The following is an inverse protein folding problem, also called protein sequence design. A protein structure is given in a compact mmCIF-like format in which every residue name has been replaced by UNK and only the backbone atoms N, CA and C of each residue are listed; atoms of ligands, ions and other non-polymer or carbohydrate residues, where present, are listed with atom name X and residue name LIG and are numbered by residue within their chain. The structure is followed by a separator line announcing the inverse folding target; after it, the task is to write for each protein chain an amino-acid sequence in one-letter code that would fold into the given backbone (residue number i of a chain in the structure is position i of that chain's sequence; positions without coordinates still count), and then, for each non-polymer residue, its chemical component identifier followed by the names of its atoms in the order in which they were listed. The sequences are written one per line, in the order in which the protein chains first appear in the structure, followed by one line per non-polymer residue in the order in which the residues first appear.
data_IF_560791619548
#
_entry.id   IF_560791619548
#
_cell.length_a   1.000
_cell.length_b   1.000
_cell.length_c   1.000
_cell.angle_alpha   90.00
_cell.angle_beta   90.00
_cell.angle_gamma   90.00
#
_symmetry.space_group_name_H-M   'P 1'
#
loop_
_entity.id
_entity.type
_entity.pdbx_description
1 polymer ?
#
# COMPACT_ATOMS: atom_id res chain seq x y z
N UNK A 1 16.28 25.82 28.31
CA UNK A 1 16.54 24.25 27.82
C UNK A 1 15.10 23.86 27.34
N UNK A 2 15.39 24.18 25.82
CA UNK A 2 14.21 23.84 24.82
C UNK A 2 14.44 21.90 25.11
N UNK A 3 13.24 21.63 25.20
CA UNK A 3 13.25 20.15 25.01
C UNK A 3 13.08 19.56 23.30
N UNK A 4 14.15 18.95 22.57
CA UNK A 4 14.05 18.66 21.66
C UNK A 4 13.82 17.56 21.12
N UNK A 5 12.07 17.22 21.59
CA UNK A 5 11.71 16.18 21.23
C UNK A 5 11.15 15.99 19.98
N UNK A 6 12.23 15.87 19.44
CA UNK A 6 12.15 15.89 17.62
C UNK A 6 10.99 14.32 17.59
N UNK A 7 9.82 14.96 16.44
CA UNK A 7 8.73 14.50 16.48
C UNK A 7 9.04 13.16 15.11
N UNK A 8 8.90 11.75 16.48
CA UNK A 8 9.15 10.30 15.97
C UNK A 8 8.20 10.13 15.48
N UNK A 9 8.35 9.89 14.10
CA UNK A 9 6.81 9.37 13.07
C UNK A 9 6.64 7.76 13.69
N UNK A 10 5.65 7.91 14.47
CA UNK A 10 4.76 6.12 15.29
C UNK A 10 4.28 5.62 13.97
N UNK A 11 4.75 4.85 13.54
CA UNK A 11 4.40 3.96 11.59
C UNK A 11 4.26 3.04 12.00
N UNK A 12 4.77 2.73 13.27
CA UNK A 12 3.93 1.06 13.55
C UNK A 12 2.69 0.15 13.51
N UNK A 13 2.12 0.76 13.28
CA UNK A 13 0.34 0.77 12.28
C UNK A 13 0.11 0.30 10.76
N UNK A 14 1.38 0.84 9.93
CA UNK A 14 1.50 1.01 8.75
C UNK A 14 1.88 -0.98 8.83
N UNK A 15 2.59 -1.16 9.13
CA UNK A 15 3.37 -2.68 9.11
C UNK A 15 2.24 -3.74 9.32
N UNK A 16 1.23 -3.19 10.42
CA UNK A 16 0.12 -4.06 11.02
C UNK A 16 -1.07 -3.98 9.88
N UNK A 17 -1.12 -3.43 9.04
CA UNK A 17 -2.47 -3.32 8.42
C UNK A 17 -2.55 -4.47 7.13
N UNK A 18 -3.68 -4.61 7.29
CA UNK A 18 -4.13 -6.31 6.71
C UNK A 18 -3.87 -5.90 5.24
N UNK A 19 -3.15 -5.79 4.50
CA UNK A 19 -2.94 -5.48 3.13
C UNK A 19 -1.32 -6.41 2.64
N UNK A 20 -0.99 -6.63 1.59
CA UNK A 20 -0.13 -6.64 0.69
C UNK A 20 1.33 -6.00 0.96
N UNK A 21 2.22 -7.10 1.33
CA UNK A 21 3.59 -6.20 1.78
C UNK A 21 3.90 -4.86 0.71
N UNK A 22 3.53 -4.77 -0.60
CA UNK A 22 3.62 -3.85 -1.72
C UNK A 22 2.57 -2.46 -1.27
N UNK A 23 1.94 -2.91 -0.60
CA UNK A 23 0.41 -1.55 0.02
C UNK A 23 1.01 -1.51 0.77
N UNK A 24 1.64 -1.86 1.50
CA UNK A 24 1.85 -1.57 3.02
C UNK A 24 3.38 -0.22 2.77
N UNK A 25 4.16 -0.87 2.12
CA UNK A 25 5.16 -0.28 2.04
C UNK A 25 4.46 1.22 0.88
N UNK A 26 3.64 1.23 0.40
CA UNK A 26 3.44 2.50 -0.59
C UNK A 26 2.59 3.21 0.38
N UNK A 27 1.73 2.98 1.59
CA UNK A 27 1.55 3.88 2.65
C UNK A 27 2.73 4.30 3.18
N UNK A 28 3.96 3.73 3.69
CA UNK A 28 4.58 4.07 4.67
C UNK A 28 5.37 5.43 3.56
N UNK A 29 5.08 5.02 2.01
CA UNK A 29 5.99 6.24 1.41
C UNK A 29 5.20 7.41 1.02
N UNK A 30 3.31 6.58 1.25
CA UNK A 30 2.45 8.23 1.53
C UNK A 30 3.14 9.03 3.09
N UNK A 31 3.58 8.23 3.89
CA UNK A 31 3.18 8.97 4.83
C UNK A 31 4.73 9.60 5.50
N UNK A 32 5.63 9.46 4.08
CA UNK A 32 7.08 10.26 4.18
C UNK A 32 6.92 10.86 3.10
N UNK A 33 6.11 11.60 2.35
CA UNK A 33 6.56 12.64 1.05
C UNK A 33 7.14 12.09 -0.04
N UNK A 34 7.02 10.38 -0.04
CA UNK A 34 7.92 9.60 -0.73
C UNK A 34 7.48 9.39 -1.98
N UNK A 35 6.28 9.40 -2.38
CA UNK A 35 5.84 9.09 -3.66
C UNK A 35 5.69 9.88 -4.30
N UNK A 36 6.23 9.67 -6.02
CA UNK A 36 6.31 10.99 -6.93
C UNK A 36 5.11 11.38 -7.43
N UNK A 37 4.47 12.16 -6.89
CA UNK A 37 3.41 13.42 -7.20
C UNK A 37 3.91 14.58 -7.52
N UNK A 38 3.49 15.28 -8.74
CA UNK A 38 3.81 16.25 -9.19
C UNK A 38 4.57 17.33 -8.32
N UNK A 39 3.74 17.91 -7.42
CA UNK A 39 3.93 18.68 -6.01
C UNK A 39 5.41 18.00 -5.68
N UNK A 40 5.56 16.74 -5.27
CA UNK A 40 7.37 16.47 -4.78
C UNK A 40 8.49 16.65 -5.74
N UNK A 41 7.96 16.24 -7.00
CA UNK A 41 8.79 16.53 -8.24
C UNK A 41 9.14 17.87 -8.50
N UNK A 42 8.26 18.68 -8.33
CA UNK A 42 8.41 20.09 -8.15
C UNK A 42 9.20 20.35 -7.50
N UNK A 43 8.66 20.48 -5.95
CA UNK A 43 9.60 20.37 -4.74
C UNK A 43 11.02 20.09 -4.59
N UNK A 44 11.34 18.58 -5.63
CA UNK A 44 12.58 18.75 -6.03
C UNK A 44 13.45 19.14 -7.35
N UNK A 45 13.12 20.04 -7.94
CA UNK A 45 13.20 20.35 -9.10
C UNK A 45 13.38 19.99 -10.67
N UNK A 46 12.63 18.61 -10.12
CA UNK A 46 12.20 17.90 -11.46
C UNK A 46 11.27 18.08 -12.14
N UNK A 47 10.32 18.62 -11.92
CA UNK A 47 9.30 19.32 -12.87
C UNK A 47 8.71 20.94 -12.52
N UNK A 48 8.64 21.83 -13.86
CA UNK A 48 8.58 23.25 -13.45
C UNK A 48 6.74 23.42 -13.04
N UNK A 49 5.76 21.96 -13.32
CA UNK A 49 3.98 22.08 -12.77
C UNK A 49 4.19 21.26 -11.98
N UNK A 50 3.30 21.75 -10.84
CA UNK A 50 2.48 20.41 -10.13
C UNK A 50 1.46 19.87 -10.72
N UNK A 51 0.71 20.37 -11.24
CA UNK A 51 -1.08 20.24 -11.79
C UNK A 51 -1.52 19.05 -12.05
N UNK A 52 -2.32 18.85 -10.84
CA UNK A 52 -2.92 17.25 -10.83
C UNK A 52 -3.02 16.26 -12.33
N UNK A 53 -2.56 15.60 -12.92
CA UNK A 53 -2.96 15.24 -14.37
C UNK A 53 -4.49 14.37 -14.33
N UNK A 54 -5.39 14.02 -13.06
CA UNK A 54 -6.39 13.39 -13.09
C UNK A 54 -7.21 14.73 -13.57
N UNK A 55 -7.44 15.62 -12.27
CA UNK A 55 -8.22 16.71 -12.56
C UNK A 55 -7.95 18.25 -13.41
N UNK A 56 -6.38 18.02 -13.40
CA UNK A 56 -6.02 19.58 -14.28
C UNK A 56 -6.24 20.57 -13.64
N UNK A 57 -7.15 20.81 -12.51
CA UNK A 57 -7.39 21.90 -11.85
C UNK A 57 -6.72 22.34 -10.23
N UNK A 58 -5.49 21.29 -9.86
CA UNK A 58 -5.23 21.48 -8.38
C UNK A 58 -4.11 20.89 -8.86
N UNK A 59 -2.83 21.57 -7.71
CA UNK A 59 -1.37 20.68 -7.23
C UNK A 59 -1.83 19.51 -6.82
N UNK A 60 -0.70 18.92 -6.96
CA UNK A 60 -0.51 17.52 -7.35
C UNK A 60 -0.21 16.96 -5.87
N UNK A 61 -0.77 17.52 -4.77
CA UNK A 61 0.08 16.73 -3.42
C UNK A 61 -0.80 15.32 -2.82
N UNK A 62 -0.06 14.47 -2.53
CA UNK A 62 -0.13 13.21 -2.18
C UNK A 62 -1.83 13.13 -1.75
N UNK A 63 -2.11 13.84 -0.49
CA UNK A 63 -3.40 14.18 0.18
C UNK A 63 -4.68 14.55 -1.12
N UNK A 64 -4.13 15.43 -2.08
CA UNK A 64 -5.20 15.96 -3.07
C UNK A 64 -5.49 14.70 -4.02
N UNK A 65 -4.20 13.69 -4.65
CA UNK A 65 -4.11 12.39 -5.41
C UNK A 65 -5.36 11.70 -4.50
N UNK A 66 -4.66 11.20 -3.24
CA UNK A 66 -5.48 9.97 -2.59
C UNK A 66 -7.07 9.75 -2.16
N UNK A 67 -7.55 11.80 -1.68
CA UNK A 67 -8.55 11.90 -1.22
C UNK A 67 -9.36 13.08 -1.49
N UNK A 68 -8.66 14.31 -1.68
CA UNK A 68 -9.49 15.47 -2.38
C UNK A 68 -9.41 15.33 -3.66
N UNK A 69 -8.81 15.47 -4.62
CA UNK A 69 -8.92 15.24 -6.24
C UNK A 69 -10.06 14.98 -6.13
N UNK A 70 -10.99 15.43 -6.96
CA UNK A 70 -12.35 15.40 -7.82
C UNK A 70 -12.81 13.84 -7.93
N UNK A 71 -11.82 13.42 -9.18
CA UNK A 71 -11.96 11.87 -9.06
C UNK A 71 -11.63 10.99 -7.79
N UNK A 72 -11.13 11.28 -7.39
CA UNK A 72 -10.86 10.06 -5.86
C UNK A 72 -12.04 10.89 -5.06
N UNK A 73 -12.57 11.85 -4.67
CA UNK A 73 -13.92 11.64 -4.22
C UNK A 73 -14.89 11.19 -4.68
N UNK A 74 -15.21 11.37 -6.23
CA UNK A 74 -16.58 10.35 -6.69
C UNK A 74 -16.34 9.29 -6.52
N UNK A 75 -15.11 8.57 -6.67
CA UNK A 75 -14.80 7.49 -6.10
C UNK A 75 -14.82 6.95 -4.87
N UNK A 76 -14.61 7.39 -3.95
CA UNK A 76 -14.55 7.41 -2.30
C UNK A 76 -16.27 7.73 -1.87
N UNK A 77 -17.54 8.79 -2.78
CA UNK A 77 -18.41 8.61 -2.68
C UNK A 77 -19.36 7.49 -3.10
N UNK A 78 -18.80 6.56 -4.32
CA UNK A 78 -19.30 5.43 -4.82
C UNK A 78 -19.06 4.61 -3.89
N UNK A 79 -18.01 4.25 -3.18
CA UNK A 79 -17.12 3.08 -2.05
C UNK A 79 -18.28 3.21 -1.07
N UNK A 80 -18.25 4.68 -0.66
CA UNK A 80 -19.50 4.83 0.21
C UNK A 80 -18.71 4.10 1.84
N UNK A 81 -17.90 5.07 2.15
CA UNK A 81 -16.68 4.93 3.69
C UNK A 81 -17.55 4.40 5.04
N UNK A 82 -17.73 3.25 5.75
CA UNK A 82 -18.70 3.56 6.74
C UNK A 82 -18.42 4.46 7.63
N UNK A 83 -17.84 5.46 7.66
CA UNK A 83 -18.34 6.97 8.28
C UNK A 83 -18.75 8.03 7.70
N UNK A 84 -18.95 8.85 8.40
CA UNK A 84 -19.69 10.29 7.66
C UNK A 84 -18.88 10.83 6.60
N UNK A 85 -19.49 11.49 5.74
CA UNK A 85 -17.97 12.25 5.08
C UNK A 85 -17.45 13.51 5.69
N UNK A 86 -18.17 14.13 6.36
CA UNK A 86 -18.05 15.16 7.02
C UNK A 86 -16.43 14.95 7.82
N UNK A 87 -16.36 14.16 8.17
CA UNK A 87 -15.38 12.81 9.03
C UNK A 87 -14.36 12.74 8.27
N UNK A 88 -14.65 11.49 7.23
CA UNK A 88 -14.11 11.53 6.03
C UNK A 88 -13.30 12.42 5.53
N UNK A 89 -13.86 13.46 5.07
CA UNK A 89 -13.02 14.72 4.21
C UNK A 89 -12.12 15.76 5.22
N UNK A 90 -12.71 15.63 6.46
CA UNK A 90 -12.35 17.26 7.57
C UNK A 90 -11.00 16.78 8.62
N UNK A 91 -10.85 15.45 8.08
CA UNK A 91 -9.70 15.00 9.04
C UNK A 91 -8.13 15.87 8.60
N UNK A 92 -7.09 15.49 9.21
CA UNK A 92 -5.98 15.98 8.52
C UNK A 92 -5.43 14.65 7.63
N UNK A 93 -4.53 14.49 6.82
CA UNK A 93 -4.46 13.55 6.16
C UNK A 93 -3.32 12.27 6.76
N UNK A 94 -3.19 12.14 7.58
CA UNK A 94 -2.32 11.17 8.80
C UNK A 94 -3.25 10.44 9.57
N UNK A 95 -3.95 11.24 9.54
CA UNK A 95 -5.36 10.67 10.78
C UNK A 95 -6.19 9.72 10.09
N UNK A 96 -6.40 10.59 9.21
CA UNK A 96 -7.23 10.00 7.84
C UNK A 96 -6.69 8.52 7.63
N UNK A 97 -5.63 8.59 7.31
CA UNK A 97 -4.98 7.03 6.70
C UNK A 97 -4.82 6.45 7.49
N UNK A 98 -4.39 6.68 8.90
CA UNK A 98 -4.51 6.27 9.83
C UNK A 98 -5.28 5.12 10.53
N UNK A 99 -6.69 6.08 10.89
CA UNK A 99 -8.36 5.53 11.26
C UNK A 99 -8.94 4.70 10.13
N UNK A 100 -8.52 5.09 8.99
CA UNK A 100 -9.16 3.89 7.34
C UNK A 100 -8.22 2.79 7.57
N UNK A 101 -7.16 2.67 7.70
CA UNK A 101 -6.15 1.78 7.23
C UNK A 101 -6.05 0.93 8.78
N UNK A 102 -6.25 1.01 9.69
CA UNK A 102 -6.10 0.47 11.46
C UNK A 102 -7.99 0.35 11.52
N UNK A 103 -8.78 0.52 10.80
CA UNK A 103 -10.18 0.27 11.11
C UNK A 103 -10.69 -1.20 11.02
N UNK A 104 -11.42 -1.64 12.18
CA UNK A 104 -12.01 -2.56 12.15
C UNK A 104 -13.59 -2.99 11.70
N UNK A 105 -13.98 -1.62 11.20
CA UNK A 105 -15.65 -1.76 10.65
C UNK A 105 -15.42 -2.91 9.25
N UNK A 106 -16.77 -3.57 8.91
CA UNK A 106 -17.01 -3.95 7.68
C UNK A 106 -17.51 -3.43 7.05
N UNK A 107 -17.26 -3.65 5.32
CA UNK A 107 -17.51 -3.41 4.17
C UNK A 107 -18.90 -3.84 3.65
N UNK A 108 -19.67 -3.40 2.81
CA UNK A 108 -20.94 -4.41 2.42
C UNK A 108 -21.68 -5.35 3.19
N UNK A 109 -22.45 -6.19 2.38
CA UNK A 109 -22.85 -6.81 3.03
C UNK A 109 -22.07 -8.57 3.36
N UNK A 110 -20.86 -8.76 2.55
CA UNK A 110 -19.93 -9.84 2.44
C UNK A 110 -18.73 -9.92 3.92
N UNK A 111 -19.16 -8.69 4.68
CA UNK A 111 -18.35 -8.05 5.84
C UNK A 111 -16.44 -8.49 5.35
N UNK A 112 -16.31 -7.57 4.28
CA UNK A 112 -14.73 -7.42 3.94
C UNK A 112 -14.45 -6.20 5.12
N UNK A 113 -13.26 -6.40 5.40
CA UNK A 113 -12.62 -5.18 6.53
C UNK A 113 -12.50 -3.97 5.53
N UNK A 114 -13.23 -2.99 6.50
CA UNK A 114 -12.54 -1.68 5.56
C UNK A 114 -11.83 -1.31 5.26
N UNK A 115 -10.72 -1.82 6.26
CA UNK A 115 -9.05 -1.61 6.21
C UNK A 115 -8.24 -1.96 4.53
N UNK A 116 -9.52 -3.38 4.72
CA UNK A 116 -8.67 -4.27 3.11
C UNK A 116 -8.97 -3.02 2.06
N UNK A 117 -10.65 -3.01 2.21
CA UNK A 117 -10.61 -1.95 0.72
C UNK A 117 -10.64 -0.83 0.68
N UNK A 118 -10.25 -0.03 1.63
CA UNK A 118 -9.26 1.02 1.63
C UNK A 118 -8.14 1.19 1.38
N UNK A 119 -7.08 0.28 2.02
CA UNK A 119 -5.69 0.14 1.42
C UNK A 119 -5.63 -0.19 -0.27
N UNK A 120 -6.75 -1.18 -0.74
CA UNK A 120 -6.60 -1.76 -1.81
C UNK A 120 -6.73 -0.03 -2.64
N UNK A 121 -8.21 0.20 -2.33
CA UNK A 121 -8.67 1.90 -2.85
C UNK A 121 -7.66 2.77 -2.94
N UNK A 122 -6.42 3.13 -2.08
CA UNK A 122 -5.63 3.84 -2.05
C UNK A 122 -4.59 3.52 -3.33
N UNK A 123 -4.32 2.67 -3.11
CA UNK A 123 -2.86 1.26 -4.43
C UNK A 123 -3.65 1.65 -5.86
N UNK A 124 -5.03 1.12 -6.03
CA UNK A 124 -5.60 1.61 -6.97
C UNK A 124 -5.88 3.51 -7.82
N UNK A 125 -5.74 4.12 -6.96
CA UNK A 125 -5.70 5.62 -7.11
C UNK A 125 -4.59 6.13 -7.75
N UNK A 126 -3.28 5.38 -6.99
CA UNK A 126 -2.11 5.54 -7.28
C UNK A 126 -2.02 5.15 -8.74
N UNK A 127 -2.14 3.47 -9.12
CA UNK A 127 -1.91 2.96 -10.08
C UNK A 127 -2.22 3.53 -11.62
N UNK A 128 -3.83 4.37 -11.34
CA UNK A 128 -5.18 4.90 -12.19
C UNK A 128 -4.01 6.20 -12.34
N UNK A 129 -3.41 6.89 -11.37
CA UNK A 129 -2.77 8.59 -11.82
C UNK A 129 -1.39 7.80 -12.57
N UNK A 130 -0.72 6.83 -12.25
CA UNK A 130 0.72 6.23 -13.17
C UNK A 130 0.62 6.04 -14.10
N UNK A 131 -0.86 5.34 -14.61
CA UNK A 131 -0.78 4.86 -15.75
C UNK A 131 -1.78 6.49 -16.94
N UNK A 132 -2.16 7.01 -16.44
CA UNK A 132 -2.31 8.13 -17.07
C UNK A 132 -0.79 9.24 -17.24
N UNK A 133 -0.02 9.23 -16.45
CA UNK A 133 1.09 10.14 -16.45
C UNK A 133 1.68 8.87 -17.79
N UNK A 134 2.03 8.03 -17.57
CA UNK A 134 2.76 6.99 -18.36
C UNK A 134 2.13 6.87 -19.97
N UNK A 135 1.05 7.20 -19.90
CA UNK A 135 0.32 7.05 -21.52
C UNK A 135 -0.20 5.63 -21.56
N UNK A 136 0.41 4.83 -20.63
CA UNK A 136 0.11 3.34 -21.12
C UNK A 136 -1.53 2.91 -20.74
N UNK A 137 -2.84 3.18 -21.63
CA UNK A 137 -3.88 2.82 -21.55
C UNK A 137 -4.75 3.96 -21.11
N UNK A 138 -6.13 3.76 -21.39
CA UNK A 138 -7.15 4.22 -20.68
C UNK A 138 -7.52 4.04 -19.46
N UNK A 139 -7.96 4.63 -18.43
CA UNK A 139 -7.99 3.73 -17.25
C UNK A 139 -9.27 2.88 -16.93
N UNK A 140 -9.38 2.18 -16.62
CA UNK A 140 -10.82 1.21 -16.19
C UNK A 140 -11.85 2.47 -15.86
N UNK A 141 -13.07 2.27 -16.56
CA UNK A 141 -14.16 2.81 -16.54
C UNK A 141 -15.13 2.99 -14.89
N UNK A 142 -14.78 1.90 -14.34
CA UNK A 142 -15.49 1.72 -12.79
C UNK A 142 -14.06 1.21 -11.90
N UNK A 143 -13.68 2.05 -11.29
CA UNK A 143 -12.59 1.85 -10.51
C UNK A 143 -13.00 1.01 -8.97
N UNK A 144 -14.60 1.03 -8.79
CA UNK A 144 -15.28 0.65 -7.47
C UNK A 144 -15.18 -1.12 -7.75
N UNK A 145 -15.72 -1.29 -8.87
CA UNK A 145 -15.43 -2.93 -9.05
C UNK A 145 -14.14 -3.40 -9.25
N UNK A 146 -13.33 -2.96 -9.52
CA UNK A 146 -11.95 -3.37 -9.73
C UNK A 146 -11.54 -3.44 -8.04
N UNK A 147 -11.61 -2.83 -7.12
CA UNK A 147 -11.30 -2.41 -6.13
C UNK A 147 -12.02 -3.65 -5.29
N UNK A 148 -13.06 -3.46 -5.62
CA UNK A 148 -14.07 -4.98 -4.54
C UNK A 148 -13.57 -6.00 -4.99
N UNK A 149 -13.13 -6.36 -6.80
CA UNK A 149 -12.32 -7.25 -7.15
C UNK A 149 -11.27 -7.97 -6.46
N UNK A 150 -10.46 -6.87 -6.29
CA UNK A 150 -9.13 -7.45 -5.80
C UNK A 150 -9.22 -7.20 -4.02
N UNK A 151 -9.95 -6.95 -3.40
CA UNK A 151 -10.38 -7.11 -2.08
C UNK A 151 -11.04 -7.82 -1.83
N UNK A 152 -11.83 -8.97 -2.39
CA UNK A 152 -12.27 -10.07 -2.36
C UNK A 152 -11.53 -11.46 -2.76
N UNK A 153 -10.67 -11.27 -3.95
CA UNK A 153 -9.80 -11.61 -4.21
C UNK A 153 -8.78 -12.45 -2.92
N UNK A 154 -8.11 -10.56 -2.58
CA UNK A 154 -7.19 -10.73 -1.23
C UNK A 154 -7.89 -11.41 -0.16
N UNK A 155 -8.73 -11.27 0.34
CA UNK A 155 -9.50 -12.14 1.51
C UNK A 155 -9.59 -13.64 0.95
N UNK A 156 -10.16 -14.13 -0.27
CA UNK A 156 -10.22 -15.74 -0.37
C UNK A 156 -9.06 -16.55 -0.84
N UNK A 157 -8.07 -15.73 -1.51
CA UNK A 157 -6.95 -16.16 -1.99
C UNK A 157 -5.76 -15.66 -1.12
N UNK A 158 -5.45 -14.73 -1.06
CA UNK A 158 -4.50 -14.17 -0.32
C UNK A 158 -4.57 -14.08 0.80
N UNK A 159 -5.39 -13.84 2.28
CA UNK A 159 -5.15 -13.93 3.68
C UNK A 159 -5.51 -15.58 4.10
N UNK A 160 -5.51 -16.53 3.19
CA UNK A 160 -5.64 -18.28 3.31
C UNK A 160 -3.94 -18.23 3.30
N UNK A 161 -3.48 -17.31 3.02
CA UNK A 161 -1.67 -17.55 2.98
C UNK A 161 -0.88 -17.68 4.26
N UNK A 162 -1.42 -16.37 4.81
CA UNK A 162 -1.02 -16.27 6.39
C UNK A 162 -1.44 -17.06 7.41
N UNK A 163 -2.14 -18.26 6.90
CA UNK A 163 -1.71 -19.49 7.69
C UNK A 163 -0.51 -19.64 8.27
N UNK A 164 0.01 -19.89 9.43
CA UNK A 164 1.57 -19.65 9.31
C UNK A 164 1.73 -20.90 9.09
N UNK A 165 2.75 -21.05 8.45
CA UNK A 165 3.50 -22.28 7.40
C UNK A 165 4.15 -23.09 8.57
N UNK A 166 4.00 -24.81 8.65
CA UNK A 166 4.11 -25.61 9.87
C UNK A 166 5.20 -25.76 9.45
N UNK A 167 6.42 -25.00 10.62
CA UNK A 167 7.80 -25.17 10.22
C UNK A 167 8.26 -26.53 10.41
N UNK A 168 8.69 -27.39 9.63
CA UNK A 168 9.28 -28.61 9.95
C UNK A 168 10.73 -28.29 10.00
N UNK A 169 10.88 -29.30 10.27
CA UNK A 169 12.84 -29.29 10.41
C UNK A 169 13.34 -30.61 9.90
N UNK A 170 13.87 -30.26 8.68
CA UNK A 170 13.73 -30.94 7.61
C UNK A 170 15.75 -31.05 7.80
N UNK A 171 16.29 -32.46 8.00
CA UNK A 171 17.32 -32.86 8.00
C UNK A 171 18.24 -32.27 6.84
N UNK A 172 18.96 -31.08 6.66
CA UNK A 172 19.64 -30.84 5.10
C UNK A 172 21.01 -32.04 5.08
N UNK A 173 20.56 -32.47 4.32
CA UNK A 173 22.03 -33.42 3.62
C UNK A 173 21.93 -33.16 2.54
N UNK A 174 23.80 -32.66 1.82
CA UNK A 174 23.77 -33.06 0.22
C UNK A 174 23.79 -34.28 -0.27
N UNK A 175 22.71 -34.04 -1.49
CA UNK A 175 22.34 -35.22 -1.99
C UNK A 175 23.05 -34.92 -3.63
N UNK A 176 23.86 -35.96 -4.19
CA UNK A 176 23.89 -35.70 -5.64
C UNK A 176 22.65 -35.56 -6.11
N UNK A 177 22.72 -34.70 -7.22
CA UNK A 177 21.82 -35.00 -8.29
C UNK A 177 21.97 -35.48 -9.21
N UNK A 178 20.58 -36.32 -10.09
CA UNK A 178 20.70 -36.91 -11.49
C UNK A 178 21.32 -35.96 -12.38
N UNK A 179 22.07 -36.54 -13.14
CA UNK A 179 22.19 -36.18 -14.59
C UNK A 179 21.50 -35.49 -15.15
N UNK A 180 22.25 -33.77 -15.77
CA UNK A 180 21.32 -32.44 -15.97
C UNK A 180 20.71 -32.34 -15.01
N UNK A 181 21.02 -31.93 -13.96
CA UNK A 181 20.54 -31.11 -12.62
C UNK A 181 21.55 -30.16 -12.29
N UNK A 182 20.98 -28.63 -12.50
CA UNK A 182 21.81 -27.71 -12.04
C UNK A 182 21.37 -27.34 -10.85
N UNK A 183 22.28 -27.21 -9.74
CA UNK A 183 22.22 -26.54 -8.60
C UNK A 183 22.31 -25.15 -8.34
N UNK A 184 21.49 -24.35 -7.86
CA UNK A 184 21.97 -23.29 -7.71
C UNK A 184 22.12 -23.19 -5.77
N UNK A 185 23.42 -22.36 -5.13
CA UNK A 185 22.97 -22.53 -3.85
C UNK A 185 22.68 -21.33 -3.28
N UNK A 186 22.18 -20.86 -2.89
CA UNK A 186 21.96 -19.23 -1.61
C UNK A 186 22.56 -19.79 -0.35
N UNK A 187 23.85 -19.26 0.24
CA UNK A 187 23.64 -18.98 1.75
C UNK A 187 23.11 -18.05 1.94
N UNK A 188 22.55 -18.33 3.84
CA UNK A 188 22.23 -17.37 4.31
C UNK A 188 22.89 -16.95 5.71
N UNK A 189 22.67 -16.02 6.04
CA UNK A 189 23.35 -15.98 7.31
C UNK A 189 22.04 -16.13 8.64
N UNK A 190 21.86 -16.28 9.76
CA UNK A 190 21.25 -15.82 10.84
C UNK A 190 21.94 -15.20 11.75
N UNK A 191 21.42 -14.30 12.63
CA UNK A 191 22.07 -14.08 14.32
C UNK A 191 21.55 -14.79 15.22
N UNK A 192 21.24 -16.19 15.27
CA UNK A 192 20.61 -17.17 16.40
C UNK A 192 19.20 -17.52 15.80
N UNK A 193 18.87 -18.07 16.91
CA UNK A 193 17.85 -19.15 16.35
C UNK A 193 16.52 -18.49 17.55
N UNK A 194 16.03 -17.73 17.60
CA UNK A 194 15.20 -16.86 16.17
C UNK A 194 15.83 -15.60 16.13
N UNK A 195 16.29 -14.98 15.19
CA UNK A 195 17.69 -13.99 15.39
C UNK A 195 16.91 -13.46 13.38
N UNK A 196 18.05 -12.14 12.94
CA UNK A 196 17.75 -11.31 12.31
C UNK A 196 18.76 -12.27 11.13
N UNK A 197 18.16 -12.42 9.87
CA UNK A 197 18.58 -13.30 8.86
C UNK A 197 18.82 -12.68 7.42
N UNK A 198 20.44 -12.75 7.04
CA UNK A 198 20.62 -12.18 5.28
C UNK A 198 20.73 -13.30 4.30
N UNK A 199 20.29 -13.00 3.49
CA UNK A 199 21.01 -13.66 1.83
C UNK A 199 21.69 -13.21 0.65
N UNK A 200 22.59 -14.08 0.22
CA UNK A 200 22.93 -13.70 -0.71
C UNK A 200 23.13 -14.83 -1.91
N UNK A 201 22.91 -14.66 -3.15
CA UNK A 201 22.77 -15.81 -4.38
C UNK A 201 24.27 -14.91 -5.21
N UNK A 202 24.74 -16.18 -5.53
CA UNK A 202 26.04 -16.54 -6.14
C UNK A 202 25.79 -16.85 -7.66
#
# INVERSE_FOLDING_TARGET
MDNLDSGQFRGAWVWKANAIPKIKCFIWQCCHESILVRAVLAKRGILDFDTCPLCNNYPETIDHLLRSCTLAKSFWESISPPMQANYFYGMNFMDWLRLNVCSVACYGSLGIDWSIVFSIGLWCLWIRRNRVVSQKAKPSLNLKVEVLAKATEYVFVGANVHSAPTKSTIQVKWLQLPVNWFKVNSDGSSLGNLGRAGGVAL
#
